data_IF_432218578445
#
_entry.id   IF_432218578445
#
_cell.length_a   1.000
_cell.length_b   1.000
_cell.length_c   1.000
_cell.angle_alpha   90.00
_cell.angle_beta   90.00
_cell.angle_gamma   90.00
#
_symmetry.space_group_name_H-M   'P 1'
#
loop_
_entity.id
_entity.type
_entity.pdbx_description
1 polymer ?
#
# COMPACT_ATOMS: atom_id res chain seq x y z
N UNK A 1 -22.78 3.63 8.88
CA UNK A 1 -22.85 4.16 7.54
C UNK A 1 -21.29 5.07 8.02
N UNK A 2 -22.10 6.34 8.92
CA UNK A 2 -20.39 7.03 8.94
C UNK A 2 -19.14 6.61 9.93
N UNK A 3 -19.28 5.89 10.70
CA UNK A 3 -17.91 5.04 10.89
C UNK A 3 -17.35 3.80 9.82
N UNK A 4 -17.88 3.65 8.92
CA UNK A 4 -17.68 2.60 7.74
C UNK A 4 -16.39 3.74 6.66
N UNK A 5 -17.69 4.72 6.78
CA UNK A 5 -17.12 5.92 5.62
C UNK A 5 -15.74 5.94 6.16
N UNK A 6 -15.71 6.57 7.57
CA UNK A 6 -14.37 6.81 8.25
C UNK A 6 -13.25 5.83 8.22
N UNK A 7 -13.69 4.42 8.38
CA UNK A 7 -12.31 3.27 8.28
C UNK A 7 -12.25 3.14 6.97
N UNK A 8 -12.76 3.26 5.66
CA UNK A 8 -12.41 3.41 4.48
C UNK A 8 -11.73 4.93 3.98
N UNK A 9 -12.33 6.10 4.09
CA UNK A 9 -10.62 6.95 4.45
C UNK A 9 -9.71 6.90 5.01
N UNK A 10 -9.90 6.22 6.12
CA UNK A 10 -8.58 5.90 6.58
C UNK A 10 -7.64 4.92 5.82
N UNK A 11 -8.39 3.85 5.32
CA UNK A 11 -7.86 2.71 4.72
C UNK A 11 -7.19 3.31 3.71
N UNK A 12 -7.90 4.26 2.45
CA UNK A 12 -7.19 5.17 1.76
C UNK A 12 -6.13 5.86 1.78
N UNK A 13 -6.29 6.39 3.15
CA UNK A 13 -4.86 6.87 3.53
C UNK A 13 -3.54 6.40 3.35
N UNK A 14 -3.98 5.14 4.64
CA UNK A 14 -2.93 3.99 4.10
C UNK A 14 -2.30 3.52 3.21
N UNK A 15 -3.30 3.63 2.47
CA UNK A 15 -2.90 2.65 0.46
C UNK A 15 -2.28 3.54 0.04
N UNK A 16 -2.16 5.27 -0.08
CA UNK A 16 -1.69 6.35 -0.57
C UNK A 16 0.04 6.42 -0.36
N UNK A 17 -0.27 6.19 1.35
CA UNK A 17 0.96 6.67 2.24
C UNK A 17 1.98 5.40 1.53
N UNK A 18 1.60 4.19 1.62
CA UNK A 18 2.63 2.67 1.07
C UNK A 18 2.88 2.78 -0.12
N UNK A 19 1.97 2.93 -1.10
CA UNK A 19 2.06 3.25 -2.53
C UNK A 19 3.53 4.77 -2.78
N UNK A 20 3.38 5.79 -2.04
CA UNK A 20 4.84 7.01 -1.96
C UNK A 20 5.70 6.42 -1.19
N UNK A 21 5.41 5.19 -0.34
CA UNK A 21 7.14 4.57 -0.18
C UNK A 21 7.51 3.40 -0.84
N UNK A 22 6.52 2.97 -1.41
CA UNK A 22 7.02 2.36 -2.55
C UNK A 22 7.83 2.82 -3.67
N UNK A 23 6.93 3.51 -4.47
CA UNK A 23 7.72 4.82 -5.40
C UNK A 23 8.79 5.40 -4.56
N UNK A 24 9.24 5.80 -3.56
CA UNK A 24 10.23 6.63 -2.40
C UNK A 24 11.83 6.00 -2.88
N UNK A 25 11.43 4.04 -2.93
CA UNK A 25 12.02 3.06 -2.48
C UNK A 25 12.47 2.17 -4.16
N UNK A 26 11.49 2.40 -4.93
CA UNK A 26 11.89 2.34 -6.34
C UNK A 26 12.42 3.40 -7.17
N UNK A 27 12.62 4.42 -6.64
CA UNK A 27 13.31 5.85 -6.77
C UNK A 27 14.90 5.57 -6.77
N UNK A 28 15.38 5.25 -5.98
CA UNK A 28 16.61 4.68 -5.50
C UNK A 28 17.25 3.56 -6.76
N UNK A 29 16.21 2.71 -6.86
CA UNK A 29 17.44 2.08 -8.19
C UNK A 29 17.79 3.10 -9.52
N UNK A 30 17.36 4.37 -9.55
CA UNK A 30 17.53 4.61 -10.71
C UNK A 30 19.30 5.61 -10.30
N UNK A 31 19.80 5.24 -9.11
CA UNK A 31 21.16 5.52 -9.06
C UNK A 31 21.44 4.40 -9.51
N UNK A 32 22.83 4.16 -10.62
CA UNK A 32 23.75 3.47 -10.50
C UNK A 32 24.30 2.75 -9.65
N UNK A 33 25.13 3.57 -8.61
CA UNK A 33 25.28 3.32 -7.51
C UNK A 33 25.28 2.53 -6.77
N UNK A 34 23.63 2.22 -6.87
CA UNK A 34 22.97 0.87 -5.43
C UNK A 34 23.14 -0.68 -6.27
N UNK A 35 23.72 -0.73 -7.43
CA UNK A 35 24.52 -2.19 -8.02
C UNK A 35 25.18 -2.44 -7.51
N UNK A 36 26.56 -1.57 -7.36
CA UNK A 36 27.50 -1.85 -6.12
C UNK A 36 27.22 -2.24 -5.26
N UNK A 37 25.82 -2.25 -4.44
CA UNK A 37 26.27 -2.28 -2.61
C UNK A 37 24.70 -4.12 -3.13
N UNK A 38 25.07 -4.68 -2.94
CA UNK A 38 24.35 -5.95 -3.52
C UNK A 38 23.51 -6.22 -2.03
N UNK A 39 23.92 -5.83 -0.85
CA UNK A 39 23.11 -6.07 0.45
C UNK A 39 22.56 -4.81 0.68
N UNK A 40 22.78 -3.68 0.04
CA UNK A 40 21.33 -2.54 -0.02
C UNK A 40 20.50 -3.49 -0.77
N UNK A 41 20.87 -3.66 -2.13
CA UNK A 41 19.85 -3.79 -3.39
C UNK A 41 19.06 -4.83 -2.74
N UNK A 42 19.29 -5.84 -1.81
CA UNK A 42 18.34 -6.94 -1.37
C UNK A 42 17.69 -6.60 -0.39
N UNK A 43 18.04 -5.37 0.69
CA UNK A 43 17.22 -5.29 1.62
C UNK A 43 16.10 -4.23 1.08
N UNK A 44 16.53 -3.31 -0.06
CA UNK A 44 15.38 -2.74 -0.61
C UNK A 44 14.27 -3.27 -1.74
N UNK A 45 14.63 -4.28 -2.22
CA UNK A 45 13.89 -5.32 -3.29
C UNK A 45 12.98 -5.68 -1.75
N UNK A 46 13.64 -6.33 -0.59
CA UNK A 46 12.35 -7.21 0.62
C UNK A 46 11.51 -5.97 0.84
N UNK A 47 12.13 -4.96 1.28
CA UNK A 47 10.93 -4.08 1.92
C UNK A 47 10.24 -3.51 0.65
N UNK A 48 9.87 -3.23 -1.00
CA UNK A 48 9.57 -3.08 -1.59
C UNK A 48 8.53 -4.18 -1.63
N UNK A 49 8.97 -5.42 -1.74
CA UNK A 49 7.90 -6.25 -1.26
C UNK A 49 7.06 -6.41 -0.49
N UNK A 50 7.53 -6.29 1.00
CA UNK A 50 6.79 -5.99 1.92
C UNK A 50 5.61 -4.86 2.38
N UNK A 51 6.30 -3.97 2.03
CA UNK A 51 5.47 -2.53 1.66
C UNK A 51 4.75 -3.47 0.36
N UNK A 52 4.42 -4.16 -0.70
CA UNK A 52 3.54 -3.94 -2.00
C UNK A 52 2.57 -5.13 -1.35
N UNK A 53 2.96 -6.14 -0.35
CA UNK A 53 1.88 -7.27 0.60
C UNK A 53 1.14 -6.43 0.86
N UNK A 54 1.72 -5.49 2.22
CA UNK A 54 0.84 -4.98 3.03
C UNK A 54 -0.12 -4.09 2.28
N UNK A 55 0.23 -3.49 1.36
CA UNK A 55 -0.44 -2.64 0.75
C UNK A 55 -1.94 -3.30 -0.10
N UNK A 56 -1.65 -4.92 -0.69
CA UNK A 56 -2.38 -5.66 -1.40
C UNK A 56 -3.28 -6.34 -0.34
N UNK A 57 -2.94 -5.88 1.20
CA UNK A 57 -4.08 -6.56 1.78
C UNK A 57 -4.60 -5.41 2.41
N UNK A 58 -4.22 -4.01 2.59
CA UNK A 58 -5.16 -2.76 2.71
C UNK A 58 -6.58 -2.49 1.99
N UNK A 59 -5.95 -2.87 0.29
CA UNK A 59 -7.02 -3.11 -0.49
C UNK A 59 -8.23 -3.41 -0.60
N UNK A 60 -7.33 -4.89 -0.06
CA UNK A 60 -8.22 -6.02 -0.25
C UNK A 60 -9.66 -5.80 1.07
N UNK A 61 -8.90 -5.23 1.96
CA UNK A 61 -9.72 -4.82 3.06
C UNK A 61 -10.85 -3.66 2.86
N UNK A 62 -10.26 -2.25 2.06
CA UNK A 62 -11.05 -1.63 1.27
C UNK A 62 -12.01 -2.26 0.63
N UNK A 63 -12.25 -2.80 -0.85
CA UNK A 63 -13.03 -3.81 -1.27
C UNK A 63 -14.37 -4.22 -0.43
N UNK A 64 -13.70 -5.23 0.30
CA UNK A 64 -14.73 -5.97 1.13
C UNK A 64 -15.84 -4.72 2.06
N UNK A 65 -15.09 -3.38 2.58
CA UNK A 65 -15.87 -2.17 3.37
C UNK A 65 -16.81 -1.51 2.30
N UNK A 66 -16.38 -1.48 0.90
CA UNK A 66 -17.15 -1.20 0.34
C UNK A 66 -18.22 -1.81 -0.69
N UNK A 67 -18.01 -3.50 -0.10
CA UNK A 67 -19.01 -4.25 -1.01
C UNK A 67 -20.11 -4.12 0.67
N UNK A 68 -19.73 -4.00 1.79
CA UNK A 68 -20.81 -4.09 2.92
C UNK A 68 -20.91 -2.59 2.79
N UNK A 69 -20.69 -1.68 2.76
CA UNK A 69 -21.36 -0.21 2.28
C UNK A 69 -22.93 -0.27 1.26
N UNK A 70 -22.41 -0.88 0.08
CA UNK A 70 -23.24 -1.15 -0.90
C UNK A 70 -24.39 -1.99 -0.63
N UNK A 71 -24.14 -2.75 0.38
CA UNK A 71 -25.08 -4.11 0.81
C UNK A 71 -26.15 -3.13 1.85
N UNK A 72 -25.52 -2.36 2.24
CA UNK A 72 -26.57 -1.51 3.92
C UNK A 72 -26.86 -0.50 2.97
N UNK A 73 -26.49 0.26 1.37
CA UNK A 73 -27.41 1.24 1.04
C UNK A 73 -28.74 0.81 0.09
N UNK A 74 -29.06 -0.34 0.26
CA UNK A 74 -29.70 -1.18 -0.83
C UNK A 74 -30.88 -1.78 0.14
N UNK A 75 -30.70 -1.98 1.48
CA UNK A 75 -31.46 -2.01 2.21
C UNK A 75 -32.52 -0.73 2.72
#
# INVERSE_FOLDING_TARGET
>A
MQKLEEKMEQLQLWITEKEEQILSLEAEFYDPKIYSNETKVKALNNEIRLLKNENNHLKNNLEKLEEQYLEMMDE
#
